data_IF_836884578664
#
_entry.id   IF_836884578664
#
_cell.length_a   1.000
_cell.length_b   1.000
_cell.length_c   1.000
_cell.angle_alpha   90.00
_cell.angle_beta   90.00
_cell.angle_gamma   90.00
#
_symmetry.space_group_name_H-M   'P 1'
#
loop_
_entity.id
_entity.type
_entity.pdbx_description
1 polymer ?
#
# COMPACT_ATOMS: atom_id res chain seq x y z
N UNK A 1 39.83 -20.40 6.93
CA UNK A 1 39.25 -20.88 5.98
C UNK A 1 39.06 -20.28 4.60
N UNK A 2 39.59 -21.33 3.29
CA UNK A 2 39.87 -20.70 2.09
C UNK A 2 38.45 -20.33 1.65
N UNK A 3 38.25 -19.37 0.21
CA UNK A 3 37.35 -18.82 -0.21
C UNK A 3 36.77 -19.93 -1.29
N UNK A 4 37.39 -20.63 -1.31
CA UNK A 4 36.56 -21.96 -2.26
C UNK A 4 36.21 -22.70 -1.52
N UNK A 5 36.65 -23.20 -0.18
CA UNK A 5 35.72 -24.09 0.66
C UNK A 5 34.29 -23.48 1.09
N UNK A 6 34.25 -21.90 1.18
CA UNK A 6 33.00 -21.64 1.64
C UNK A 6 31.71 -21.16 0.39
N UNK A 7 32.70 -21.01 -0.71
CA UNK A 7 31.82 -21.09 -1.79
C UNK A 7 31.05 -22.21 -2.71
N UNK A 8 31.95 -23.70 -2.24
CA UNK A 8 31.52 -25.02 -2.33
C UNK A 8 30.41 -25.56 -1.20
N UNK A 9 30.58 -24.89 0.19
CA UNK A 9 29.46 -25.02 1.29
C UNK A 9 28.45 -23.97 0.70
N UNK A 10 28.02 -22.98 0.57
CA UNK A 10 26.95 -22.21 -0.20
C UNK A 10 26.33 -22.77 -1.10
N UNK A 11 27.41 -23.41 -2.32
CA UNK A 11 26.52 -23.75 -3.52
C UNK A 11 25.72 -25.46 -2.97
N UNK A 12 26.32 -25.92 -2.01
CA UNK A 12 25.36 -26.76 -1.74
C UNK A 12 24.40 -26.72 -0.93
N UNK A 13 24.59 -25.84 -0.18
CA UNK A 13 23.20 -25.38 0.26
C UNK A 13 22.40 -24.25 -0.30
N UNK A 14 22.19 -24.01 -1.36
CA UNK A 14 21.89 -23.32 -1.93
C UNK A 14 20.55 -24.62 -3.37
N UNK A 15 22.04 -25.72 -3.29
CA UNK A 15 21.33 -27.01 -3.98
C UNK A 15 20.04 -27.53 -2.97
N UNK A 16 20.40 -27.49 -2.01
CA UNK A 16 19.17 -28.28 -0.94
C UNK A 16 18.01 -27.38 -1.24
N UNK A 17 18.24 -26.00 -1.04
CA UNK A 17 16.94 -25.43 -0.57
C UNK A 17 15.97 -24.89 -2.32
N UNK A 18 16.68 -25.25 -3.11
CA UNK A 18 16.03 -24.73 -4.49
C UNK A 18 15.92 -26.15 -5.09
N UNK A 19 16.13 -27.89 -4.14
CA UNK A 19 15.57 -28.97 -4.67
C UNK A 19 16.14 -29.23 -5.82
N UNK A 20 17.96 -28.87 -5.98
CA UNK A 20 18.35 -29.29 -6.98
C UNK A 20 19.02 -30.90 -6.44
N UNK A 21 18.56 -31.93 -7.47
CA UNK A 21 19.16 -33.39 -6.98
C UNK A 21 20.72 -33.74 -7.30
N UNK A 22 21.20 -34.24 -6.23
CA UNK A 22 22.86 -34.42 -5.84
C UNK A 22 23.40 -34.63 -7.28
N UNK A 23 22.92 -35.37 -7.94
CA UNK A 23 23.48 -35.95 -9.42
C UNK A 23 23.67 -34.88 -10.43
N UNK A 24 23.14 -34.10 -10.34
CA UNK A 24 23.28 -32.66 -11.23
C UNK A 24 24.54 -31.98 -10.94
N UNK A 25 25.86 -33.04 -11.10
CA UNK A 25 27.03 -32.11 -10.51
C UNK A 25 27.52 -31.03 -10.81
N UNK A 26 26.76 -29.95 -10.84
CA UNK A 26 27.85 -28.85 -11.84
C UNK A 26 28.66 -27.81 -10.52
N UNK A 27 29.98 -27.81 -11.57
CA UNK A 27 31.10 -27.37 -10.45
C UNK A 27 30.40 -25.66 -10.07
N UNK A 28 30.92 -25.09 -9.07
CA UNK A 28 30.63 -24.05 -7.93
C UNK A 28 30.84 -22.83 -8.84
N UNK A 29 31.57 -22.92 -10.19
CA UNK A 29 31.38 -21.35 -11.19
C UNK A 29 30.54 -21.73 -12.52
N UNK A 30 29.21 -22.60 -12.42
CA UNK A 30 28.58 -22.85 -13.18
C UNK A 30 27.72 -22.11 -13.13
N UNK A 31 26.92 -21.48 -14.47
CA UNK A 31 25.62 -20.67 -14.47
C UNK A 31 24.42 -20.81 -13.65
N UNK A 32 24.27 -22.51 -13.30
CA UNK A 32 23.28 -22.66 -12.09
C UNK A 32 23.89 -21.95 -10.56
N UNK A 33 25.13 -22.10 -10.50
CA UNK A 33 25.41 -21.30 -9.03
C UNK A 33 25.18 -19.27 -9.39
N UNK A 34 24.88 -18.93 -10.54
CA UNK A 34 25.18 -17.63 -10.46
C UNK A 34 23.42 -17.41 -10.70
N UNK A 35 22.82 -18.32 -11.21
CA UNK A 35 21.13 -18.24 -10.66
C UNK A 35 20.68 -18.22 -9.93
N UNK A 36 21.11 -19.55 -8.61
CA UNK A 36 20.77 -19.32 -7.45
C UNK A 36 21.22 -18.67 -6.32
N UNK A 37 22.47 -17.86 -6.59
CA UNK A 37 23.03 -16.51 -5.91
C UNK A 37 21.86 -15.37 -6.05
N UNK A 38 21.74 -15.31 -7.25
CA UNK A 38 20.56 -13.77 -7.59
C UNK A 38 19.29 -14.57 -7.18
N UNK A 39 18.47 -15.57 -7.36
CA UNK A 39 17.56 -15.54 -6.50
C UNK A 39 17.79 -15.47 -4.66
N UNK A 40 19.11 -16.06 -3.85
CA UNK A 40 19.03 -16.13 -2.75
C UNK A 40 19.28 -14.91 -2.32
N UNK A 41 19.62 -13.72 -3.23
CA UNK A 41 19.65 -12.57 -2.87
C UNK A 41 18.76 -11.27 -3.08
N UNK A 42 17.51 -12.17 -3.63
CA UNK A 42 16.49 -11.54 -3.98
C UNK A 42 16.75 -10.66 -5.90
N UNK A 43 17.90 -11.05 -6.14
CA UNK A 43 18.04 -10.51 -7.58
C UNK A 43 16.99 -11.18 -8.53
N UNK A 44 16.64 -10.20 -9.59
CA UNK A 44 15.71 -10.42 -10.52
C UNK A 44 16.08 -11.41 -11.37
N UNK A 45 15.77 -13.08 -11.32
CA UNK A 45 16.27 -14.07 -11.97
C UNK A 45 15.19 -13.65 -13.57
N UNK A 46 15.97 -13.70 -15.02
CA UNK A 46 15.80 -13.04 -15.97
C UNK A 46 15.32 -14.39 -16.62
N UNK A 47 14.46 -14.22 -17.55
CA UNK A 47 13.26 -14.82 -18.69
C UNK A 47 14.24 -15.87 -19.26
N UNK A 48 15.87 -15.37 -19.67
CA UNK A 48 16.91 -16.17 -20.13
C UNK A 48 17.71 -17.26 -19.16
N UNK A 49 17.34 -16.65 -17.89
CA UNK A 49 17.88 -18.22 -17.02
C UNK A 49 16.81 -18.63 -16.52
N UNK A 50 15.35 -18.14 -16.57
CA UNK A 50 14.84 -19.36 -15.85
C UNK A 50 14.29 -19.93 -17.14
N UNK A 51 14.54 -20.04 -18.77
CA UNK A 51 14.31 -20.69 -19.86
C UNK A 51 16.01 -21.91 -20.00
N UNK A 52 16.92 -21.62 -19.26
CA UNK A 52 18.28 -22.27 -19.17
C UNK A 52 18.16 -23.59 -17.89
N UNK A 53 16.85 -22.88 -16.81
CA UNK A 53 16.29 -24.23 -16.02
C UNK A 53 15.68 -25.31 -16.04
N UNK A 54 14.88 -24.56 -16.97
CA UNK A 54 13.91 -25.41 -17.90
C UNK A 54 14.44 -26.38 -18.72
N UNK A 55 15.18 -25.57 -19.69
CA UNK A 55 16.23 -26.39 -20.49
C UNK A 55 17.26 -27.83 -20.02
N UNK A 56 17.19 -27.36 -18.41
CA UNK A 56 18.10 -28.47 -17.96
C UNK A 56 17.26 -29.25 -16.91
N UNK A 57 16.09 -29.09 -16.76
CA UNK A 57 15.03 -30.07 -16.21
C UNK A 57 14.86 -29.85 -14.90
N UNK A 58 15.11 -28.44 -14.22
CA UNK A 58 15.22 -27.81 -13.04
C UNK A 58 13.72 -27.15 -13.01
N UNK A 59 13.15 -27.79 -13.33
CA UNK A 59 11.17 -27.45 -13.14
C UNK A 59 11.16 -26.79 -11.53
N UNK A 60 11.21 -27.73 -10.74
CA UNK A 60 10.88 -27.49 -9.27
C UNK A 60 11.89 -25.94 -9.40
N UNK A 61 13.09 -26.04 -9.58
CA UNK A 61 13.60 -24.77 -8.91
C UNK A 61 13.01 -23.71 -9.53
N UNK A 62 13.00 -23.57 -10.80
CA UNK A 62 11.85 -22.50 -11.44
C UNK A 62 10.61 -21.74 -11.06
N UNK A 63 9.82 -23.30 -10.35
CA UNK A 63 8.68 -22.83 -9.35
C UNK A 63 8.97 -21.89 -7.77
N UNK A 64 10.03 -22.64 -7.68
CA UNK A 64 10.27 -21.90 -6.14
C UNK A 64 10.67 -20.02 -6.74
N UNK A 65 12.00 -20.41 -7.72
CA UNK A 65 12.33 -18.80 -7.92
C UNK A 65 11.26 -17.93 -8.23
N UNK A 66 10.79 -18.35 -9.09
CA UNK A 66 9.10 -17.64 -9.52
C UNK A 66 8.33 -17.02 -8.39
N UNK A 67 7.77 -18.33 -7.32
CA UNK A 67 7.25 -18.03 -6.24
C UNK A 67 7.54 -16.49 -5.23
N UNK A 68 9.00 -17.06 -5.25
CA UNK A 68 9.95 -16.10 -4.37
C UNK A 68 9.98 -14.64 -4.94
N UNK A 69 10.26 -14.55 -6.41
CA UNK A 69 9.78 -13.48 -6.78
C UNK A 69 8.94 -12.32 -6.84
N UNK A 70 7.64 -13.23 -7.11
CA UNK A 70 5.68 -12.97 -6.79
C UNK A 70 6.47 -12.62 -5.54
N UNK A 71 6.65 -13.03 -4.41
CA UNK A 71 6.43 -12.52 -3.09
C UNK A 71 6.81 -11.28 -3.10
N UNK A 72 8.44 -11.09 -3.47
CA UNK A 72 9.47 -9.88 -3.20
C UNK A 72 8.06 -8.99 -3.94
N UNK A 73 7.99 -8.93 -4.97
CA UNK A 73 6.93 -8.08 -6.03
C UNK A 73 5.80 -7.36 -5.31
N UNK A 74 4.96 -8.22 -4.83
CA UNK A 74 4.15 -8.35 -3.81
C UNK A 74 3.91 -7.77 -2.81
N UNK A 75 5.12 -8.15 -1.94
CA UNK A 75 5.63 -6.96 -0.66
C UNK A 75 5.97 -5.53 -1.19
N UNK A 76 6.55 -5.74 -2.66
CA UNK A 76 6.77 -4.20 -2.80
C UNK A 76 5.61 -3.50 -3.46
N UNK A 77 4.43 -3.92 -4.01
CA UNK A 77 2.95 -3.45 -4.15
C UNK A 77 2.63 -2.76 -3.17
N UNK A 78 2.22 -3.68 -2.20
CA UNK A 78 2.29 -3.67 -0.28
C UNK A 78 2.81 -2.15 -0.13
N UNK A 79 4.33 -2.22 -0.23
CA UNK A 79 4.49 -1.11 0.41
C UNK A 79 4.21 0.58 -0.13
N UNK A 80 4.63 0.47 -1.35
CA UNK A 80 4.03 1.59 -2.58
C UNK A 80 2.36 2.15 -2.07
N UNK A 81 1.40 0.76 -1.69
CA UNK A 81 0.44 1.00 -1.68
C UNK A 81 0.22 1.76 -0.31
N UNK A 82 1.08 1.26 0.85
CA UNK A 82 1.11 1.68 2.34
C UNK A 82 1.54 3.38 1.86
N UNK A 83 2.22 3.47 1.42
CA UNK A 83 2.87 5.23 1.09
C UNK A 83 2.05 5.83 0.57
N UNK A 84 1.41 5.50 -0.39
CA UNK A 84 0.06 6.21 -1.23
C UNK A 84 -1.24 6.53 0.27
N UNK A 85 -1.36 5.52 0.55
CA UNK A 85 -2.80 6.00 1.39
C UNK A 85 -1.86 7.11 2.84
N UNK A 86 -0.36 7.00 3.43
CA UNK A 86 0.39 7.86 4.39
C UNK A 86 -0.44 8.94 3.85
N UNK A 87 0.17 9.46 2.17
CA UNK A 87 -0.31 10.77 1.67
C UNK A 87 -1.30 11.08 1.38
N UNK A 88 -2.05 10.15 1.34
CA UNK A 88 -3.89 10.32 1.18
C UNK A 88 -4.54 10.96 2.46
N UNK A 89 -3.81 10.04 3.42
CA UNK A 89 -4.39 10.38 4.89
C UNK A 89 -3.42 11.26 6.17
N UNK A 90 -2.50 12.01 5.25
CA UNK A 90 -1.98 13.21 6.24
C UNK A 90 -0.82 12.54 7.03
N UNK A 91 -0.51 11.34 7.27
CA UNK A 91 0.42 10.72 7.53
C UNK A 91 1.73 11.09 7.43
N UNK A 92 2.12 12.30 8.57
CA UNK A 92 3.75 12.53 8.52
C UNK A 92 4.97 11.57 7.92
N UNK A 93 5.86 12.10 6.71
CA UNK A 93 6.98 11.28 6.55
C UNK A 93 8.08 10.70 7.37
N UNK A 94 8.30 11.43 8.62
CA UNK A 94 8.98 11.22 10.00
C UNK A 94 8.53 10.40 10.26
N UNK A 95 7.53 9.90 10.47
CA UNK A 95 7.26 8.30 11.25
C UNK A 95 7.39 7.28 10.51
N UNK A 96 7.89 6.85 11.58
CA UNK A 96 8.54 5.16 10.62
C UNK A 96 7.72 4.15 11.36
N UNK A 97 6.58 4.36 9.98
CA UNK A 97 5.86 2.96 10.04
C UNK A 97 6.32 1.93 8.81
N UNK A 98 5.81 0.62 9.40
CA UNK A 98 6.09 -0.41 8.46
C UNK A 98 4.91 -0.80 8.41
N UNK A 99 4.93 -2.00 7.04
CA UNK A 99 3.70 -2.54 7.03
C UNK A 99 3.05 -3.87 7.68
N UNK A 100 3.76 -3.83 8.68
CA UNK A 100 3.11 -4.54 9.71
C UNK A 100 2.82 -4.06 11.07
N UNK A 101 2.59 -2.28 10.73
CA UNK A 101 1.98 -1.73 11.37
C UNK A 101 0.95 -1.75 11.69
N UNK A 102 -0.23 -1.63 12.59
CA UNK A 102 -1.40 -2.04 12.68
C UNK A 102 -2.48 -0.60 12.51
N UNK A 103 -1.43 0.57 11.65
CA UNK A 103 -2.10 1.96 10.85
C UNK A 103 -2.12 1.19 10.08
N UNK A 104 -1.54 0.39 9.11
CA UNK A 104 -1.71 0.17 7.36
C UNK A 104 -2.83 -0.65 7.45
N UNK A 105 -3.55 -1.50 8.35
CA UNK A 105 -4.67 -1.96 8.22
C UNK A 105 -5.77 -0.94 8.87
N UNK A 106 -6.02 -0.02 9.73
CA UNK A 106 -6.89 0.96 9.44
C UNK A 106 -7.07 1.59 8.64
N UNK A 107 -5.54 2.23 7.95
CA UNK A 107 -6.06 3.04 6.30
C UNK A 107 -6.27 2.34 5.39
N UNK A 108 -6.24 1.10 5.25
CA UNK A 108 -6.34 -0.31 4.49
C UNK A 108 -8.52 0.14 4.46
N UNK A 109 -8.62 0.02 5.65
CA UNK A 109 -10.04 0.07 5.77
C UNK A 109 -10.79 1.14 5.71
N UNK A 110 -10.22 2.20 5.85
CA UNK A 110 -11.00 3.60 5.26
C UNK A 110 -10.58 3.88 4.38
N UNK A 111 -9.81 3.40 3.53
CA UNK A 111 -9.98 3.06 1.82
C UNK A 111 -10.69 2.39 1.01
N UNK A 112 -10.91 0.91 1.36
CA UNK A 112 -11.73 -0.04 0.88
C UNK A 112 -13.05 -0.28 1.03
N UNK A 113 -13.47 0.46 2.74
CA UNK A 113 -14.56 0.79 3.19
C UNK A 113 -15.32 1.45 2.78
N UNK A 114 -16.59 0.86 2.27
CA UNK A 114 -17.84 1.67 1.96
C UNK A 114 -17.78 3.57 2.69
N UNK A 115 -18.03 3.98 2.39
CA UNK A 115 -18.19 5.68 2.94
C UNK A 115 -18.61 5.79 4.22
N UNK A 116 -18.83 4.83 4.97
CA UNK A 116 -19.17 4.94 6.34
C UNK A 116 -18.03 4.29 7.16
N UNK A 117 -17.31 3.87 6.85
CA UNK A 117 -16.46 3.12 8.17
C UNK A 117 -16.11 4.36 9.39
N UNK A 118 -16.56 3.64 10.62
CA UNK A 118 -16.21 4.37 11.43
C UNK A 118 -15.24 3.94 12.65
N UNK A 119 -14.07 4.73 12.73
CA UNK A 119 -12.79 3.98 13.56
C UNK A 119 -13.30 3.65 15.06
N UNK A 120 -13.02 2.44 15.34
CA UNK A 120 -13.31 2.18 16.88
C UNK A 120 -12.43 2.98 17.63
N UNK A 121 -13.22 2.85 19.09
CA UNK A 121 -12.61 3.81 20.24
C UNK A 121 -10.96 3.10 20.07
N UNK A 122 -10.65 1.86 20.35
CA UNK A 122 -9.37 1.33 20.34
C UNK A 122 -8.23 1.54 18.65
N UNK A 123 -8.73 2.13 17.50
CA UNK A 123 -8.25 1.91 16.75
C UNK A 123 -7.91 4.12 16.53
N UNK A 124 -9.11 4.36 17.31
CA UNK A 124 -8.64 5.73 17.52
C UNK A 124 -7.85 6.02 18.65
N UNK A 125 -7.95 5.70 19.79
CA UNK A 125 -6.37 5.55 20.54
C UNK A 125 -5.21 5.46 20.09
N UNK A 126 -5.27 4.11 19.16
CA UNK A 126 -4.03 3.88 18.48
C UNK A 126 -3.22 4.81 17.63
N UNK A 127 -4.24 5.31 17.27
CA UNK A 127 -3.74 6.79 16.34
C UNK A 127 -3.21 7.84 16.35
N UNK A 128 -4.22 8.31 18.09
CA UNK A 128 -3.87 8.87 18.86
C UNK A 128 -2.48 8.74 19.71
N UNK A 129 -1.79 7.63 20.46
CA UNK A 129 -1.18 7.35 20.68
C UNK A 129 0.64 7.44 19.70
N UNK A 130 0.51 7.67 18.56
CA UNK A 130 1.25 7.67 17.73
C UNK A 130 1.22 9.28 16.72
N UNK A 131 0.38 10.21 18.24
CA UNK A 131 0.30 11.34 17.57
C UNK A 131 -0.33 11.71 15.95
N UNK A 132 -0.54 11.25 15.56
CA UNK A 132 -1.87 11.20 14.47
C UNK A 132 -3.15 12.15 14.55
N UNK A 133 -2.94 13.09 15.38
CA UNK A 133 -4.20 13.53 15.71
C UNK A 133 -4.93 14.32 14.30
N UNK A 134 -4.02 14.89 13.28
CA UNK A 134 -4.26 15.37 12.32
C UNK A 134 -4.94 14.51 11.10
N UNK A 135 -4.56 12.84 11.36
CA UNK A 135 -5.54 11.98 10.18
C UNK A 135 -6.21 11.66 11.03
N UNK A 136 -6.54 11.60 12.50
CA UNK A 136 -8.19 11.43 12.95
C UNK A 136 -8.99 12.24 12.58
N UNK A 137 -8.93 13.56 12.81
CA UNK A 137 -9.42 14.79 12.00
C UNK A 137 -9.77 15.01 11.11
N UNK A 138 -9.01 14.61 9.90
CA UNK A 138 -9.43 14.72 8.77
C UNK A 138 -10.36 13.60 8.00
N UNK A 139 -10.41 12.05 9.13
CA UNK A 139 -10.99 11.14 8.88
C UNK A 139 -12.39 11.36 9.39
N UNK A 140 -12.67 12.08 10.12
CA UNK A 140 -13.96 12.95 10.70
C UNK A 140 -14.30 13.77 9.98
N UNK A 141 -13.75 14.94 9.52
CA UNK A 141 -14.00 15.80 8.49
C UNK A 141 -14.68 14.83 7.12
N UNK A 142 -14.17 14.04 6.99
CA UNK A 142 -14.41 12.74 5.54
C UNK A 142 -15.70 12.61 5.46
N UNK A 143 -16.41 12.30 7.11
CA UNK A 143 -17.10 11.57 7.43
C UNK A 143 -18.32 12.88 7.21
N UNK A 144 -17.92 13.84 8.19
CA UNK A 144 -19.28 14.95 8.56
C UNK A 144 -19.31 14.92 6.87
N UNK A 145 -18.72 15.94 6.19
CA UNK A 145 -18.39 16.11 4.45
C UNK A 145 -19.43 15.46 3.62
N UNK A 146 -19.72 13.91 3.96
CA UNK A 146 -20.22 12.57 3.22
C UNK A 146 -21.84 12.98 3.65
N UNK A 147 -21.89 13.13 5.33
CA UNK A 147 -23.21 13.49 5.37
C UNK A 147 -23.52 14.70 5.22
N UNK A 148 -22.78 15.63 5.35
CA UNK A 148 -23.39 17.32 4.91
C UNK A 148 -23.84 16.84 3.36
N UNK A 149 -23.61 16.73 2.19
CA UNK A 149 -23.83 16.22 0.65
C UNK A 149 -24.80 15.51 1.10
N UNK A 150 -25.45 14.30 1.64
CA UNK A 150 -26.79 14.32 1.56
C UNK A 150 -27.89 14.87 2.36
N UNK A 151 -27.30 15.85 3.40
CA UNK A 151 -28.12 16.34 3.88
C UNK A 151 -28.85 17.54 3.37
N UNK A 152 -27.73 18.35 2.50
CA UNK A 152 -27.81 19.29 2.08
C UNK A 152 -28.22 19.01 0.29
N UNK A 153 -28.02 17.53 -0.31
CA UNK A 153 -28.34 17.03 -1.58
C UNK A 153 -26.63 17.68 -2.58
N UNK A 154 -25.96 17.59 -2.08
CA UNK A 154 -24.70 17.70 -2.70
C UNK A 154 -23.86 16.76 -2.94
N UNK A 155 -25.32 15.48 -3.57
CA UNK A 155 -24.48 14.51 -3.71
C UNK A 155 -23.78 14.00 -5.08
N UNK A 156 -24.24 15.39 -6.46
CA UNK A 156 -22.94 15.18 -7.41
C UNK A 156 -21.60 15.69 -6.95
N UNK A 157 -21.21 15.76 -5.93
CA UNK A 157 -19.92 15.85 -5.69
C UNK A 157 -19.54 14.91 -5.58
N UNK A 158 -18.91 13.98 -6.59
CA UNK A 158 -18.40 12.65 -6.09
C UNK A 158 -16.82 13.14 -5.42
N UNK A 159 -16.10 13.68 -4.74
CA UNK A 159 -14.73 13.34 -4.16
C UNK A 159 -15.43 13.09 -2.78
N UNK A 160 -14.25 12.48 -2.08
CA UNK A 160 -15.00 12.28 -0.39
C UNK A 160 -14.12 12.66 -0.11
N UNK A 161 -12.95 13.41 -0.15
CA UNK A 161 -12.22 14.77 0.87
C UNK A 161 -13.15 15.89 1.09
N UNK A 162 -12.60 16.63 2.27
CA UNK A 162 -13.70 17.57 2.36
C UNK A 162 -12.83 19.12 1.36
N UNK A 163 -13.60 19.15 0.43
CA UNK A 163 -13.02 20.32 -0.68
C UNK A 163 -13.50 21.60 0.05
N UNK A 164 -12.43 22.68 -0.12
CA UNK A 164 -12.95 24.08 0.27
C UNK A 164 -13.39 24.64 -1.53
N UNK A 165 -14.29 25.61 -1.76
CA UNK A 165 -15.09 26.31 -0.82
C UNK A 165 -16.15 25.19 0.05
N UNK A 166 -16.94 24.53 -0.89
CA UNK A 166 -18.03 23.41 -0.27
C UNK A 166 -17.97 22.63 0.84
N UNK A 167 -17.19 22.08 1.19
CA UNK A 167 -17.30 21.89 2.69
C UNK A 167 -17.68 23.06 4.03
N UNK A 168 -17.03 24.65 3.91
CA UNK A 168 -16.80 25.27 4.67
C UNK A 168 -18.42 25.98 4.81
N UNK A 169 -18.88 25.60 3.50
CA UNK A 169 -20.44 26.72 3.01
C UNK A 169 -21.53 26.14 3.57
N UNK A 170 -21.27 24.14 3.48
CA UNK A 170 -22.20 23.47 4.28
C UNK A 170 -22.37 23.10 5.35
N UNK A 171 -21.06 23.24 6.07
CA UNK A 171 -20.77 23.37 7.59
C UNK A 171 -21.70 24.89 7.80
N UNK A 172 -21.54 25.94 7.38
CA UNK A 172 -22.45 27.37 7.84
C UNK A 172 -23.52 26.92 7.64
N UNK A 173 -24.30 25.86 7.03
CA UNK A 173 -25.73 25.88 6.84
C UNK A 173 -26.27 24.62 7.58
N UNK A 174 -25.67 23.93 8.17
CA UNK A 174 -25.66 23.07 9.59
C UNK A 174 -25.80 23.75 10.89
N UNK A 175 -25.05 24.80 11.02
CA UNK A 175 -25.03 25.34 11.85
C UNK A 175 -26.09 26.80 11.88
N UNK A 176 -26.94 26.94 10.51
CA UNK A 176 -28.16 27.70 10.48
C UNK A 176 -26.82 29.64 10.38
N UNK A 177 -25.75 29.61 9.91
CA UNK A 177 -24.75 30.63 9.84
C UNK A 177 -25.51 31.43 8.70
N UNK A 178 -25.55 32.27 7.97
CA UNK A 178 -25.05 32.78 6.86
C UNK A 178 -25.05 33.31 5.90
N UNK A 179 -25.04 32.30 4.53
CA UNK A 179 -23.81 32.92 3.31
C UNK A 179 -23.84 33.91 3.33
N UNK A 180 -22.40 34.55 2.86
CA UNK A 180 -22.60 35.72 2.09
C UNK A 180 -22.64 35.49 0.39
N UNK A 181 -23.23 36.38 -0.09
CA UNK A 181 -23.41 36.56 -1.33
C UNK A 181 -22.70 35.87 -2.34
N UNK A 182 -20.95 35.94 -1.74
CA UNK A 182 -20.60 35.36 -3.05
C UNK A 182 -20.05 33.64 -3.20
N UNK A 183 -20.59 33.07 -1.55
CA UNK A 183 -20.60 31.53 -1.57
C UNK A 183 -22.28 31.11 -1.79
N UNK A 184 -23.05 31.67 -1.94
CA UNK A 184 -24.81 31.89 -2.84
C UNK A 184 -23.74 31.29 -4.38
N UNK A 185 -23.53 32.66 -4.76
CA UNK A 185 -23.35 32.77 -6.21
C UNK A 185 -22.60 31.83 -6.69
N UNK A 186 -21.37 31.27 -5.42
CA UNK A 186 -20.69 29.57 -5.63
C UNK A 186 -21.50 28.56 -6.13
N UNK A 187 -22.59 28.56 -5.00
CA UNK A 187 -23.19 27.46 -5.01
C UNK A 187 -24.24 26.95 -6.94
N UNK A 188 -24.39 28.39 -7.04
CA UNK A 188 -25.55 28.47 -8.28
C UNK A 188 -24.40 28.17 -9.41
N UNK A 189 -23.14 28.60 -9.34
CA UNK A 189 -22.48 28.76 -10.41
C UNK A 189 -22.11 26.87 -10.64
N UNK A 190 -22.08 26.43 -9.58
CA UNK A 190 -21.36 24.76 -9.54
C UNK A 190 -22.83 23.98 -9.48
N UNK A 191 -24.30 24.54 -10.01
CA UNK A 191 -25.20 23.93 -9.96
C UNK A 191 -26.00 22.92 -8.76
N UNK A 192 -25.39 23.81 -7.45
CA UNK A 192 -25.52 23.49 -6.01
C UNK A 192 -26.92 23.78 -5.77
N UNK A 193 -28.02 24.79 -6.66
CA UNK A 193 -29.18 25.63 -5.73
C UNK A 193 -30.16 24.82 -4.88
N UNK A 194 -29.60 23.42 -5.24
CA UNK A 194 -30.61 22.30 -3.94
C UNK A 194 -30.40 22.42 -2.79
N UNK A 195 -29.37 23.08 -2.62
CA UNK A 195 -28.45 23.07 -1.18
C UNK A 195 -28.75 24.29 -0.30
N UNK A 196 -29.66 25.61 -0.79
CA UNK A 196 -30.56 26.60 -0.07
C UNK A 196 -31.39 26.29 0.38
#
# INVERSE_FOLDING_TARGET
MDNSELQKRHFAALKEKYKIGQDKATAPDSFLYLILRKAELGIQVTNIEFQWLAENDLFQTVEIIYLQQYEAEEKQRLEAEFIQLRTKYHIPEDLELQISSPVYSILWKLDTGDTGYVLTDSEIELLTDRGLADTITLIGNIRDFSRLKVDYKASKHLDMFPEEPLYSILKKLDVREQLSDSEAEWLFEQDFEETL
#
